data_IF_291720803500
#
_entry.id   IF_291720803500
#
_cell.length_a   1.000
_cell.length_b   1.000
_cell.length_c   1.000
_cell.angle_alpha   90.00
_cell.angle_beta   90.00
_cell.angle_gamma   90.00
#
_symmetry.space_group_name_H-M   'P 1'
#
loop_
_entity.id
_entity.type
_entity.pdbx_description
1 polymer ?
#
# COMPACT_ATOMS: atom_id res chain seq x y z
N UNK A 1 16.33 11.79 9.71
CA UNK A 1 16.59 10.25 10.14
C UNK A 1 16.20 9.92 9.49
N UNK A 2 16.66 8.72 8.68
CA UNK A 2 16.95 7.66 7.96
C UNK A 2 16.76 6.57 9.06
N UNK A 3 15.69 5.41 9.73
CA UNK A 3 16.05 4.14 10.11
C UNK A 3 15.77 2.78 9.44
N UNK A 4 16.77 1.73 9.61
CA UNK A 4 16.16 0.79 9.26
C UNK A 4 16.72 -0.68 9.98
N UNK A 5 16.69 -1.88 10.21
CA UNK A 5 16.87 -2.36 10.93
C UNK A 5 17.88 -3.37 10.65
N UNK A 6 18.11 -3.47 9.59
CA UNK A 6 19.10 -3.98 9.26
C UNK A 6 20.85 -3.38 9.21
N UNK A 7 21.29 -3.50 9.70
CA UNK A 7 23.02 -2.95 10.16
C UNK A 7 23.37 -3.06 8.61
N UNK A 8 23.96 -3.98 8.30
CA UNK A 8 24.78 -3.74 7.15
C UNK A 8 23.90 -3.23 5.77
N UNK A 9 22.87 -3.06 5.75
CA UNK A 9 21.81 -2.32 4.67
C UNK A 9 22.88 -0.82 5.07
N UNK A 10 22.09 -1.05 6.56
CA UNK A 10 22.28 1.14 6.65
C UNK A 10 23.39 1.26 6.23
N UNK A 11 24.87 0.45 7.26
CA UNK A 11 26.33 0.93 7.03
C UNK A 11 25.95 1.08 5.35
N UNK A 12 25.88 0.58 4.54
CA UNK A 12 26.30 0.26 3.13
C UNK A 12 25.39 1.57 2.40
N UNK A 13 24.54 2.07 2.90
CA UNK A 13 23.53 3.68 2.84
C UNK A 13 24.30 4.50 3.33
N UNK A 14 24.77 4.42 4.36
CA UNK A 14 25.59 5.47 4.92
C UNK A 14 26.81 6.07 4.10
N UNK A 15 27.56 4.66 3.86
CA UNK A 15 28.56 5.06 3.21
C UNK A 15 28.67 5.56 1.84
N UNK A 16 27.49 4.72 1.04
CA UNK A 16 27.47 5.17 -0.14
C UNK A 16 26.82 6.63 -0.82
N UNK A 17 26.03 7.07 0.16
CA UNK A 17 25.09 7.85 0.09
C UNK A 17 23.94 8.01 -0.77
N UNK A 18 23.86 6.87 -1.11
CA UNK A 18 22.44 5.93 -2.05
C UNK A 18 22.11 4.74 -1.51
N UNK A 19 20.57 4.31 -1.80
CA UNK A 19 19.90 3.74 -1.98
C UNK A 19 20.24 2.45 -3.43
N UNK A 20 21.54 2.12 -3.30
CA UNK A 20 21.78 1.03 -4.54
C UNK A 20 20.80 0.20 -4.62
N UNK A 21 20.26 -0.66 -3.71
CA UNK A 21 19.43 -1.75 -4.20
C UNK A 21 17.95 -1.41 -4.81
N UNK A 22 17.56 -0.04 -4.13
CA UNK A 22 15.69 0.50 -4.56
C UNK A 22 15.85 1.59 -4.94
N UNK A 23 17.01 2.26 -5.07
CA UNK A 23 17.14 3.42 -5.95
C UNK A 23 18.38 3.88 -6.27
N UNK A 24 19.21 3.52 -7.06
CA UNK A 24 20.73 3.12 -7.09
C UNK A 24 20.81 4.56 -7.73
N UNK A 25 19.93 5.33 -8.40
CA UNK A 25 20.29 6.59 -9.34
C UNK A 25 20.20 7.92 -8.85
N UNK A 26 20.11 7.99 -7.22
CA UNK A 26 19.23 8.92 -6.43
C UNK A 26 20.44 8.93 -5.18
N UNK A 27 20.97 9.50 -5.46
CA UNK A 27 21.86 10.53 -4.12
C UNK A 27 21.15 10.87 -3.01
N UNK A 28 21.59 11.00 -1.66
CA UNK A 28 20.76 11.21 -0.49
C UNK A 28 21.43 12.54 -0.07
N UNK A 29 20.31 14.00 -0.32
CA UNK A 29 20.76 14.76 0.57
C UNK A 29 21.77 14.92 1.15
N UNK A 30 22.53 15.85 1.56
CA UNK A 30 23.57 15.75 2.61
C UNK A 30 23.08 15.75 4.09
N UNK A 31 21.59 16.31 4.29
CA UNK A 31 21.01 16.38 5.81
C UNK A 31 20.77 15.15 6.02
N UNK A 32 20.30 13.84 5.06
CA UNK A 32 20.12 13.04 5.65
C UNK A 32 20.97 12.03 6.34
N UNK A 33 20.95 11.82 7.51
CA UNK A 33 21.71 11.08 8.88
C UNK A 33 20.79 9.84 8.55
N UNK A 34 21.59 8.40 8.43
CA UNK A 34 21.25 7.18 8.63
C UNK A 34 21.69 6.45 9.74
N UNK A 35 20.55 5.38 10.50
CA UNK A 35 20.94 5.18 11.86
C UNK A 35 20.11 3.14 11.69
N UNK A 36 21.06 2.29 12.14
CA UNK A 36 20.23 1.02 12.86
C UNK A 36 19.55 1.24 14.33
N UNK A 37 20.18 2.20 14.52
CA UNK A 37 19.33 2.61 16.05
C UNK A 37 18.04 3.28 16.48
N UNK A 38 17.05 2.42 16.51
CA UNK A 38 15.71 2.85 16.64
C UNK A 38 15.38 3.71 17.22
N UNK A 39 16.36 3.71 19.03
CA UNK A 39 16.14 4.37 20.17
C UNK A 39 16.71 6.04 18.86
N UNK A 40 18.15 5.92 19.01
CA UNK A 40 18.40 7.39 18.40
C UNK A 40 17.66 7.78 17.36
N UNK A 41 16.68 6.66 16.26
CA UNK A 41 15.68 7.59 15.55
C UNK A 41 14.42 8.00 16.51
N UNK A 42 14.25 7.45 17.36
CA UNK A 42 12.93 7.92 17.86
C UNK A 42 12.94 9.18 18.82
N UNK A 43 14.24 9.13 19.12
CA UNK A 43 14.78 10.48 20.13
C UNK A 43 15.01 11.84 19.33
N UNK A 44 15.22 11.38 17.82
CA UNK A 44 15.59 12.69 16.44
C UNK A 44 13.91 13.34 16.29
N UNK A 45 12.74 12.87 16.62
CA UNK A 45 11.21 13.83 16.08
C UNK A 45 10.28 13.09 16.44
N UNK A 46 9.68 13.83 17.42
CA UNK A 46 7.97 13.48 17.64
C UNK A 46 7.07 13.04 16.43
N UNK A 47 7.71 13.51 15.26
CA UNK A 47 6.87 13.10 14.32
C UNK A 47 7.83 11.93 13.45
N UNK A 48 6.67 10.87 13.49
CA UNK A 48 7.68 9.65 12.96
C UNK A 48 6.82 9.32 11.77
N UNK A 49 7.52 9.20 10.51
CA UNK A 49 7.14 8.64 9.18
C UNK A 49 7.19 6.97 8.54
N UNK A 50 6.01 6.14 9.15
CA UNK A 50 6.94 4.80 8.40
C UNK A 50 6.55 4.27 7.29
N UNK A 51 7.46 3.64 6.60
CA UNK A 51 7.26 3.18 5.38
C UNK A 51 7.67 1.53 5.60
N UNK A 52 7.75 0.81 6.47
CA UNK A 52 7.91 -0.50 6.54
C UNK A 52 6.71 -1.51 5.92
N UNK A 53 6.70 -2.90 5.49
CA UNK A 53 5.64 -3.63 4.89
C UNK A 53 4.36 -3.29 6.14
N UNK A 54 3.30 -3.78 5.71
CA UNK A 54 2.36 -3.80 6.32
C UNK A 54 2.77 -5.36 7.77
N UNK A 55 3.29 -6.24 7.55
CA UNK A 55 3.43 -7.47 8.77
C UNK A 55 4.56 -6.59 9.76
N UNK A 56 5.44 -5.82 9.38
CA UNK A 56 6.24 -5.45 9.97
C UNK A 56 5.88 -4.22 10.63
N UNK A 57 4.55 -3.53 10.33
CA UNK A 57 4.02 -2.36 11.36
C UNK A 57 3.85 -2.41 12.79
N UNK A 58 2.91 -3.57 13.70
CA UNK A 58 2.86 -3.36 14.55
C UNK A 58 3.90 -3.81 15.47
N UNK A 59 4.93 -4.80 14.76
CA UNK A 59 6.05 -4.57 15.50
C UNK A 59 7.00 -3.66 15.69
N UNK A 60 7.30 -2.89 14.60
CA UNK A 60 7.63 -1.54 14.56
C UNK A 60 7.36 -0.56 15.82
N UNK A 61 5.76 -0.76 15.82
CA UNK A 61 5.30 0.68 16.73
C UNK A 61 5.65 0.04 18.06
N UNK A 62 5.36 -1.15 18.34
CA UNK A 62 5.83 -2.01 19.58
C UNK A 62 7.01 -1.63 20.10
N UNK A 63 8.38 -1.63 18.96
CA UNK A 63 9.53 -1.65 19.43
C UNK A 63 9.91 -0.12 19.78
N UNK A 64 9.13 1.17 19.03
CA UNK A 64 9.21 2.68 18.59
C UNK A 64 8.72 2.84 20.51
N UNK A 65 7.53 2.23 21.01
CA UNK A 65 7.14 2.82 22.16
C UNK A 65 7.70 3.05 23.29
N UNK A 66 8.83 1.90 23.67
CA UNK A 66 9.48 2.77 24.56
C UNK A 66 10.60 3.87 24.70
N UNK A 67 11.09 4.21 23.39
CA UNK A 67 11.83 4.97 23.24
C UNK A 67 11.43 6.28 23.03
N UNK A 68 9.27 6.76 23.17
CA UNK A 68 8.82 8.03 22.36
C UNK A 68 8.35 8.31 23.67
N UNK A 69 7.74 9.61 24.03
CA UNK A 69 6.81 10.13 25.10
C UNK A 69 5.56 9.98 24.29
N UNK A 70 4.74 9.50 24.74
CA UNK A 70 3.68 8.69 24.33
C UNK A 70 2.17 9.92 24.15
N UNK A 71 2.41 11.04 24.79
CA UNK A 71 1.85 12.25 24.58
C UNK A 71 1.65 13.31 23.58
N UNK A 72 3.46 13.02 22.86
CA UNK A 72 3.73 13.84 22.27
C UNK A 72 4.14 13.80 20.75
N UNK A 73 3.92 12.17 20.60
CA UNK A 73 4.27 11.23 19.31
C UNK A 73 3.26 11.68 18.47
N UNK A 74 3.66 11.76 17.25
CA UNK A 74 2.96 11.82 16.05
C UNK A 74 3.08 10.27 15.00
N UNK A 75 2.17 9.36 14.85
CA UNK A 75 2.79 9.08 13.34
C UNK A 75 1.87 9.08 12.11
N UNK A 76 2.72 8.94 11.23
CA UNK A 76 2.79 9.08 9.95
C UNK A 76 2.86 7.54 9.18
N UNK A 77 2.19 7.28 8.10
CA UNK A 77 2.76 5.69 7.21
C UNK A 77 2.57 6.22 5.98
N UNK A 78 3.33 5.77 5.16
CA UNK A 78 2.96 5.22 3.40
C UNK A 78 2.69 3.60 3.31
N UNK A 79 2.55 2.98 4.77
CA UNK A 79 2.58 1.57 4.47
C UNK A 79 1.06 1.19 3.38
N UNK A 80 0.90 0.17 2.98
CA UNK A 80 -0.02 0.11 2.41
C UNK A 80 -0.57 -1.76 2.81
N UNK A 81 -1.42 -1.42 3.50
CA UNK A 81 -2.17 -3.14 3.74
C UNK A 81 -3.22 -3.35 4.97
N UNK A 82 -3.21 -4.41 5.60
CA UNK A 82 -4.06 -4.56 6.76
C UNK A 82 -2.98 -5.05 7.70
N UNK A 83 -3.61 -5.26 9.10
CA UNK A 83 -2.53 -5.95 10.24
C UNK A 83 -2.95 -7.52 9.43
N UNK A 84 -1.89 -8.39 9.54
CA UNK A 84 -1.77 -9.62 9.23
C UNK A 84 -2.46 -10.36 10.13
N UNK A 85 -2.88 -10.06 11.31
CA UNK A 85 -3.02 -10.75 12.57
C UNK A 85 -4.40 -11.21 12.70
N UNK A 86 -4.79 -10.07 12.02
CA UNK A 86 -6.76 -9.69 12.46
C UNK A 86 -7.64 -8.98 11.53
N UNK A 87 -6.32 -8.10 9.92
CA UNK A 87 -7.58 -7.38 9.15
C UNK A 87 -7.83 -6.09 9.85
N UNK A 88 -7.71 -5.78 11.00
CA UNK A 88 -7.78 -4.63 11.20
C UNK A 88 -6.55 -3.15 10.56
N UNK A 89 -7.40 -2.73 10.43
CA UNK A 89 -6.85 -0.80 10.07
C UNK A 89 -5.79 -0.73 10.50
N UNK A 90 -4.58 -0.31 9.94
CA UNK A 90 -3.59 0.59 10.39
C UNK A 90 -3.76 1.58 11.23
N UNK A 91 -4.62 2.09 11.20
CA UNK A 91 -5.16 4.04 12.25
C UNK A 91 -5.46 3.08 13.90
N UNK A 92 -6.14 2.30 13.55
CA UNK A 92 -6.26 0.84 14.80
C UNK A 92 -5.03 0.29 15.75
N UNK A 93 -4.12 0.02 15.11
CA UNK A 93 -2.96 -0.78 15.19
C UNK A 93 -1.95 0.37 15.81
N UNK A 94 -2.11 1.33 15.64
CA UNK A 94 -1.30 2.84 16.33
C UNK A 94 -2.28 3.52 17.25
N UNK A 95 -3.98 3.15 17.47
CA UNK A 95 -4.54 3.71 18.53
C UNK A 95 -4.50 2.71 20.11
N UNK A 96 -4.52 1.14 19.32
CA UNK A 96 -4.22 0.39 20.28
C UNK A 96 -2.56 0.31 20.52
N UNK A 97 -1.79 0.49 20.02
CA UNK A 97 -0.95 0.26 20.80
C UNK A 97 0.12 1.41 21.45
N UNK A 98 -0.49 2.91 20.82
CA UNK A 98 -0.16 4.05 21.62
C UNK A 98 -1.61 4.86 22.50
N UNK A 99 -2.04 5.23 21.82
CA UNK A 99 -3.58 5.63 22.32
C UNK A 99 -4.62 5.91 21.28
N UNK A 100 -5.88 5.97 21.49
CA UNK A 100 -6.83 6.39 20.47
C UNK A 100 -6.93 8.49 20.35
N UNK A 101 -5.88 8.74 21.12
CA UNK A 101 -5.57 9.86 20.54
C UNK A 101 -4.39 10.47 19.98
N UNK A 102 -3.96 9.86 19.82
CA UNK A 102 -2.33 9.93 18.92
C UNK A 102 -2.45 10.29 17.67
N UNK A 103 -1.75 11.57 17.46
CA UNK A 103 -1.83 11.83 15.95
C UNK A 103 -1.90 10.98 14.80
N UNK A 104 -2.42 10.50 14.62
CA UNK A 104 -2.04 9.74 13.30
C UNK A 104 -2.84 10.09 11.48
N UNK A 105 -1.82 9.94 10.57
CA UNK A 105 -2.24 9.71 9.14
C UNK A 105 -1.63 9.22 8.08
N UNK A 106 -2.08 8.30 7.29
CA UNK A 106 -1.92 7.26 6.02
C UNK A 106 -1.18 8.86 5.29
N UNK A 107 -0.43 8.36 4.48
CA UNK A 107 0.12 8.77 3.04
C UNK A 107 -0.38 7.64 1.97
N UNK A 108 -1.05 8.09 1.16
CA UNK A 108 -1.11 7.55 0.06
C UNK A 108 -2.02 8.05 -1.25
N UNK A 109 -1.69 7.67 -2.62
CA UNK A 109 -1.83 8.30 -3.54
C UNK A 109 -0.47 7.14 -4.65
N UNK A 110 -0.60 7.67 -6.03
CA UNK A 110 0.07 7.81 -6.92
C UNK A 110 1.35 7.66 -7.22
N UNK A 111 2.26 7.34 -6.49
CA UNK A 111 4.31 7.54 -6.13
C UNK A 111 4.38 6.58 -6.19
N UNK A 112 5.08 6.31 -7.71
CA UNK A 112 6.26 5.54 -7.54
C UNK A 112 7.39 5.84 -7.42
N UNK A 113 8.09 5.19 -5.88
CA UNK A 113 9.36 5.67 -5.66
C UNK A 113 10.39 6.00 -6.22
N UNK A 114 10.88 5.67 -7.58
CA UNK A 114 11.89 6.36 -8.77
C UNK A 114 11.18 7.64 -9.17
N UNK A 115 9.78 7.69 -9.34
CA UNK A 115 9.22 8.93 -9.61
C UNK A 115 9.48 10.28 -8.70
N UNK A 116 9.21 9.70 -7.48
CA UNK A 116 9.45 10.58 -6.51
C UNK A 116 10.75 11.43 -6.26
N UNK A 117 11.82 9.99 -6.09
CA UNK A 117 13.24 10.17 -6.06
C UNK A 117 13.57 11.18 -7.35
N UNK A 118 13.45 10.66 -8.57
CA UNK A 118 13.36 11.62 -9.58
C UNK A 118 12.57 13.02 -9.40
N UNK A 119 12.46 13.29 -8.61
CA UNK A 119 11.63 14.97 -8.66
C UNK A 119 10.71 15.01 -9.78
N UNK A 120 9.73 14.16 -10.15
CA UNK A 120 8.90 14.25 -11.06
C UNK A 120 7.78 14.78 -10.56
N UNK A 121 6.51 15.19 -10.96
CA UNK A 121 5.37 15.94 -10.57
C UNK A 121 4.62 14.84 -10.25
N UNK A 122 4.41 15.11 -8.73
CA UNK A 122 3.44 13.70 -8.07
C UNK A 122 2.50 14.47 -6.88
N UNK A 123 1.43 13.90 -7.00
CA UNK A 123 0.14 13.95 -5.98
C UNK A 123 0.13 12.82 -5.38
N UNK A 124 -0.32 13.51 -3.87
CA UNK A 124 -0.99 12.45 -2.72
C UNK A 124 -1.81 12.94 -2.06
N UNK A 125 -2.16 12.24 -1.72
CA UNK A 125 -3.57 12.38 -0.05
C UNK A 125 -3.22 11.88 1.20
N UNK A 126 -2.83 12.88 1.60
CA UNK A 126 -2.53 12.26 3.60
C UNK A 126 -4.20 12.76 4.55
N UNK A 127 -4.05 11.35 4.88
CA UNK A 127 -5.63 11.56 5.61
C UNK A 127 -5.33 11.24 6.94
N UNK A 128 -6.26 11.80 8.12
CA UNK A 128 -6.33 12.09 9.62
C UNK A 128 -7.31 12.37 10.19
N UNK A 129 -7.45 11.67 10.93
CA UNK A 129 -9.26 12.25 11.70
C UNK A 129 -8.78 13.46 12.46
N UNK A 130 -7.45 13.79 12.46
CA UNK A 130 -7.42 15.39 13.17
C UNK A 130 -7.14 15.55 11.67
N UNK A 131 -7.98 16.85 11.64
CA UNK A 131 -7.55 17.57 10.42
C UNK A 131 -6.46 18.54 10.49
N UNK A 132 -5.79 19.04 11.91
CA UNK A 132 -4.87 19.67 11.69
C UNK A 132 -3.36 19.12 11.50
N UNK A 133 -3.08 17.82 11.95
CA UNK A 133 -2.49 16.54 11.71
C UNK A 133 -2.28 16.39 10.57
N UNK A 134 -3.16 16.04 9.46
CA UNK A 134 -3.01 16.23 8.12
C UNK A 134 -2.78 17.52 7.12
N UNK A 135 -3.09 18.28 7.94
CA UNK A 135 -2.08 19.97 7.50
C UNK A 135 -1.38 20.24 7.74
N UNK A 136 -0.64 20.04 8.77
CA UNK A 136 0.68 20.10 8.95
C UNK A 136 1.56 18.94 8.23
N UNK A 137 1.23 17.94 7.74
CA UNK A 137 1.97 16.91 7.20
C UNK A 137 2.29 17.35 5.56
N UNK A 138 0.89 17.53 5.38
CA UNK A 138 0.48 18.27 3.67
C UNK A 138 1.86 19.66 3.66
N UNK A 139 1.76 20.85 4.72
CA UNK A 139 2.60 21.76 5.01
C UNK A 139 4.44 21.20 4.74
N UNK A 140 4.63 20.47 5.60
CA UNK A 140 6.03 19.62 5.30
C UNK A 140 6.45 18.55 3.53
N UNK A 141 5.23 18.59 3.66
CA UNK A 141 5.87 17.34 2.07
C UNK A 141 5.34 18.60 1.30
N UNK A 142 4.77 19.43 0.99
CA UNK A 142 4.68 20.46 -0.32
C UNK A 142 6.01 20.90 -0.90
N UNK A 143 5.78 20.76 -2.13
CA UNK A 143 6.73 21.69 -2.54
C UNK A 143 6.47 21.91 -4.42
N UNK A 144 7.18 22.33 -4.95
CA UNK A 144 6.64 22.65 -6.50
C UNK A 144 6.82 21.36 -7.61
N UNK A 145 6.82 20.48 -7.24
CA UNK A 145 6.90 19.05 -8.16
C UNK A 145 6.19 18.20 -6.76
N UNK A 146 6.09 18.40 -5.95
CA UNK A 146 5.14 17.24 -4.84
C UNK A 146 3.89 18.29 -4.02
N UNK A 147 2.26 17.99 -5.22
CA UNK A 147 1.21 18.15 -3.85
C UNK A 147 0.66 16.98 -3.35
N UNK A 148 0.53 17.44 -1.88
CA UNK A 148 -0.07 16.50 -0.86
C UNK A 148 -1.72 17.28 -0.69
N UNK A 149 -2.56 16.52 -0.53
CA UNK A 149 -4.05 16.99 -0.43
C UNK A 149 -4.48 16.24 0.84
N UNK A 150 -5.02 16.81 1.60
CA UNK A 150 -5.44 16.38 2.95
C UNK A 150 -7.12 15.73 2.98
N UNK A 151 -7.23 14.73 3.59
CA UNK A 151 -8.76 14.47 4.08
C UNK A 151 -8.98 13.81 5.45
N UNK A 152 -10.06 13.74 5.79
CA UNK A 152 -10.59 13.00 7.08
C UNK A 152 -11.15 11.97 7.40
N UNK A 153 -10.89 11.32 5.83
CA UNK A 153 -11.65 9.71 5.32
C UNK A 153 -9.99 9.32 5.59
N UNK A 154 -9.28 8.67 6.51
CA UNK A 154 -8.55 7.89 7.19
C UNK A 154 -8.84 6.30 6.54
N UNK A 155 -9.80 6.32 6.79
CA UNK A 155 -10.36 4.67 6.23
C UNK A 155 -10.50 4.27 4.80
N UNK A 156 -11.16 5.08 4.21
CA UNK A 156 -10.95 5.49 2.81
C UNK A 156 -9.92 5.45 1.99
N UNK A 157 -8.92 6.12 2.50
CA UNK A 157 -7.28 6.04 2.04
C UNK A 157 -6.38 4.74 2.38
N UNK A 158 -7.37 4.56 3.54
CA UNK A 158 -6.45 3.07 3.85
C UNK A 158 -7.01 1.48 3.01
N UNK A 159 -7.88 1.45 3.09
CA UNK A 159 -8.81 0.28 2.37
C UNK A 159 -8.72 0.78 0.95
N UNK A 160 -8.53 1.39 0.37
CA UNK A 160 -7.78 2.04 -1.02
C UNK A 160 -6.38 1.47 -1.82
N UNK A 161 -5.46 2.06 -0.42
CA UNK A 161 -4.22 1.93 -0.92
C UNK A 161 -3.87 0.52 -0.19
N UNK A 162 -4.80 -0.27 0.31
CA UNK A 162 -4.39 -1.89 0.53
C UNK A 162 -4.50 -2.81 -0.71
N UNK A 163 -6.01 -2.78 -1.21
CA UNK A 163 -6.70 -3.69 -1.97
C UNK A 163 -6.35 -3.16 -3.24
N UNK A 164 -6.02 -2.00 -3.73
CA UNK A 164 -6.00 -1.82 -4.92
C UNK A 164 -4.60 -3.18 -5.45
N UNK A 165 -3.39 -3.43 -4.26
CA UNK A 165 -2.25 -4.20 -4.82
C UNK A 165 -3.06 -5.38 -5.05
N UNK A 166 -3.99 -6.49 -4.56
CA UNK A 166 -4.67 -7.33 -5.22
C UNK A 166 -5.06 -7.34 -6.72
N UNK A 167 -6.18 -6.15 -6.83
CA UNK A 167 -6.25 -5.93 -8.07
C UNK A 167 -5.28 -5.62 -9.35
N UNK A 168 -4.19 -5.24 -8.76
CA UNK A 168 -2.78 -5.33 -9.59
C UNK A 168 -2.25 -6.72 -9.97
N UNK A 169 -2.50 -7.53 -9.02
CA UNK A 169 -2.33 -9.15 -9.45
C UNK A 169 -3.47 -9.83 -10.32
N UNK A 170 -4.42 -8.92 -9.99
CA UNK A 170 -5.83 -9.95 -10.88
C UNK A 170 -5.16 -9.21 -12.48
N UNK A 171 -4.84 -7.65 -12.48
CA UNK A 171 -4.64 -7.32 -14.37
C UNK A 171 -3.48 -7.82 -14.52
N UNK A 172 -2.44 -8.11 -13.87
CA UNK A 172 -1.62 -8.58 -14.31
C UNK A 172 -1.40 -10.21 -15.07
N UNK A 173 -2.29 -10.93 -13.81
CA UNK A 173 -2.81 -12.10 -14.73
C UNK A 173 -3.67 -12.00 -15.46
N UNK A 174 -4.79 -11.18 -16.13
CA UNK A 174 -5.22 -10.74 -17.62
C UNK A 174 -4.22 -10.77 -18.54
N UNK A 175 -3.73 -9.61 -18.22
CA UNK A 175 -2.09 -9.00 -19.26
C UNK A 175 -1.47 -10.43 -20.07
N UNK A 176 -0.54 -11.20 -18.77
CA UNK A 176 0.19 -12.59 -18.67
C UNK A 176 -0.78 -13.63 -20.07
N UNK A 177 -2.87 -13.74 -19.75
CA UNK A 177 -2.94 -15.07 -20.34
C UNK A 177 -3.32 -14.50 -21.64
N UNK A 178 -2.73 -13.20 -22.21
CA UNK A 178 -3.06 -12.38 -23.58
C UNK A 178 -4.18 -11.46 -23.54
N UNK A 179 -4.84 -11.39 -22.65
CA UNK A 179 -6.52 -10.43 -22.34
C UNK A 179 -5.58 -8.88 -22.87
N UNK A 180 -6.84 -8.13 -23.74
CA UNK A 180 -6.36 -6.82 -24.24
C UNK A 180 -6.55 -5.65 -22.99
N UNK A 181 -6.34 -4.77 -23.29
CA UNK A 181 -6.46 -3.49 -23.31
C UNK A 181 -8.39 -3.29 -22.14
N UNK A 182 -9.20 -3.58 -23.38
CA UNK A 182 -10.44 -3.76 -22.76
C UNK A 182 -10.84 -4.63 -21.66
N UNK A 183 -10.12 -6.10 -21.30
CA UNK A 183 -10.13 -6.64 -19.70
C UNK A 183 -9.85 -5.85 -18.90
N UNK A 184 -8.29 -5.24 -19.10
CA UNK A 184 -7.72 -4.30 -18.18
C UNK A 184 -8.67 -3.17 -17.21
N UNK A 185 -9.14 -2.84 -18.47
CA UNK A 185 -10.32 -1.71 -18.67
C UNK A 185 -11.34 -2.49 -16.89
N UNK A 186 -12.26 -3.03 -18.15
CA UNK A 186 -13.02 -3.75 -17.33
C UNK A 186 -12.53 -4.14 -15.49
N UNK A 187 -11.64 -4.94 -15.56
CA UNK A 187 -10.84 -5.01 -14.47
C UNK A 187 -10.93 -3.98 -13.27
N UNK A 188 -10.02 -3.08 -13.98
CA UNK A 188 -10.14 -1.74 -13.30
C UNK A 188 -11.12 -1.17 -12.53
N UNK A 189 -12.21 -1.22 -13.25
CA UNK A 189 -13.51 -0.48 -12.96
C UNK A 189 -14.43 -1.31 -12.29
N UNK A 190 -14.45 -2.88 -11.90
CA UNK A 190 -14.98 -3.70 -11.40
C UNK A 190 -14.30 -3.67 -10.25
N UNK A 191 -12.67 -3.64 -10.41
CA UNK A 191 -12.15 -3.73 -9.05
C UNK A 191 -12.19 -3.00 -8.06
N UNK A 192 -12.75 -1.51 -8.84
CA UNK A 192 -12.97 0.15 -7.70
C UNK A 192 -14.03 -0.40 -7.08
N UNK A 193 -15.14 -0.72 -7.86
CA UNK A 193 -16.42 -1.23 -7.20
C UNK A 193 -16.53 -2.44 -5.93
N UNK A 194 -15.34 -3.08 -6.16
CA UNK A 194 -15.03 -4.16 -4.93
C UNK A 194 -14.42 -3.40 -3.82
N UNK A 195 -13.37 -2.21 -4.23
CA UNK A 195 -12.87 -1.19 -2.76
C UNK A 195 -14.30 -0.61 -2.53
N UNK A 196 -14.82 -0.12 -3.28
CA UNK A 196 -16.13 1.14 -2.44
C UNK A 196 -16.99 0.48 -1.70
N UNK A 197 -17.32 -0.62 -1.88
CA UNK A 197 -18.40 -1.96 -1.34
C UNK A 197 -17.44 -2.15 -0.62
N UNK A 198 -16.44 -2.87 0.04
CA UNK A 198 -15.74 -2.82 1.19
C UNK A 198 -15.61 -1.66 2.38
N UNK A 199 -14.75 -0.71 1.36
CA UNK A 199 -14.72 0.69 2.42
C UNK A 199 -15.89 1.03 2.81
N UNK A 200 -16.62 1.44 1.86
CA UNK A 200 -17.98 2.20 2.36
C UNK A 200 -18.45 1.52 3.61
N UNK A 201 -18.44 0.08 3.48
CA UNK A 201 -18.95 -0.65 4.47
C UNK A 201 -17.87 -0.67 6.05
N UNK A 202 -16.51 -0.23 5.91
CA UNK A 202 -15.82 -0.10 6.95
C UNK A 202 -16.32 1.35 7.59
N UNK A 203 -16.93 2.44 7.16
CA UNK A 203 -17.20 3.85 7.31
C UNK A 203 -16.27 4.99 6.37
N UNK A 204 -15.60 4.35 5.18
CA UNK A 204 -14.77 4.75 4.21
C UNK A 204 -16.11 6.29 3.48
N UNK A 205 -15.40 6.97 3.05
CA UNK A 205 -16.43 7.85 1.81
C UNK A 205 -15.94 7.65 0.20
N UNK A 206 -17.46 7.74 0.13
CA UNK A 206 -17.56 7.11 -1.89
C UNK A 206 -16.41 7.98 -2.57
N UNK A 207 -16.21 9.06 -2.04
CA UNK A 207 -15.08 10.78 -2.70
C UNK A 207 -13.94 9.90 -2.70
N UNK A 208 -13.55 9.58 -1.68
CA UNK A 208 -12.12 8.88 -1.37
C UNK A 208 -11.67 7.91 -2.72
N UNK A 209 -12.70 6.83 -2.84
CA UNK A 209 -12.13 5.49 -3.61
C UNK A 209 -12.60 6.66 -5.39
N UNK A 210 -13.07 7.38 -5.80
CA UNK A 210 -12.68 8.45 -6.79
C UNK A 210 -11.58 9.09 -7.15
N UNK A 211 -10.92 9.30 -6.11
CA UNK A 211 -9.51 10.23 -5.97
C UNK A 211 -8.27 9.63 -6.13
N UNK A 212 -7.47 10.48 -6.07
CA UNK A 212 -6.13 9.97 -5.79
C UNK A 212 -5.38 8.99 -5.12
N UNK A 213 -6.07 8.67 -3.66
CA UNK A 213 -5.81 7.18 -2.81
C UNK A 213 -6.28 5.87 -3.50
N UNK A 214 -7.87 6.14 -4.07
CA UNK A 214 -8.24 5.31 -4.88
C UNK A 214 -8.26 4.96 -5.94
N UNK A 215 -9.08 5.42 -7.24
CA UNK A 215 -8.81 5.12 -8.42
C UNK A 215 -7.35 5.74 -9.16
N UNK A 216 -7.31 6.78 -8.95
CA UNK A 216 -5.36 7.40 -9.37
C UNK A 216 -5.00 6.47 -8.33
N UNK A 217 -3.89 5.42 -7.75
CA UNK A 217 -3.20 4.37 -7.38
C UNK A 217 -3.38 3.29 -8.00
N UNK A 218 -4.77 3.22 -7.84
CA UNK A 218 -5.41 1.67 -8.63
C UNK A 218 -4.90 1.59 -10.07
N UNK A 219 -5.40 2.66 -11.07
CA UNK A 219 -4.95 2.76 -12.68
C UNK A 219 -3.96 3.24 -12.56
N UNK A 220 -2.66 3.35 -11.63
CA UNK A 220 -1.16 3.69 -11.61
C UNK A 220 -0.53 1.93 -11.32
N UNK A 221 -0.85 1.43 -10.50
CA UNK A 221 -0.62 0.19 -9.94
C UNK A 221 -1.07 -1.08 -11.14
N UNK A 222 -2.46 -1.03 -11.54
CA UNK A 222 -2.60 -1.67 -12.83
C UNK A 222 -2.41 -1.82 -14.12
N UNK A 223 -1.53 -0.45 -14.69
CA UNK A 223 -1.22 -0.28 -15.81
C UNK A 223 0.19 -0.08 -15.98
N UNK A 224 1.07 0.27 -15.08
CA UNK A 224 2.47 1.04 -15.19
C UNK A 224 3.26 -0.81 -14.64
N UNK A 225 4.56 -1.32 -15.57
CA UNK A 225 5.24 -2.28 -15.33
C UNK A 225 5.93 -2.04 -13.96
N UNK A 226 6.56 -0.98 -13.14
CA UNK A 226 7.04 -0.22 -11.69
C UNK A 226 6.37 -1.03 -10.91
N UNK A 227 4.72 -1.59 -10.81
CA UNK A 227 4.51 -2.10 -10.26
C UNK A 227 4.48 -3.84 -9.84
N UNK A 228 5.75 -3.82 -8.58
CA UNK A 228 5.85 -5.69 -8.11
C UNK A 228 4.67 -6.29 -8.39
N UNK A 229 3.33 -5.87 -7.89
CA UNK A 229 2.24 -6.73 -7.67
C UNK A 229 1.79 -6.93 -9.27
N UNK A 230 1.38 -6.04 -10.14
CA UNK A 230 1.31 -6.21 -11.74
C UNK A 230 2.20 -7.13 -12.48
N UNK A 231 3.68 -6.90 -12.36
CA UNK A 231 4.75 -7.87 -12.42
C UNK A 231 4.26 -8.96 -12.11
N UNK A 232 4.11 -9.47 -10.86
CA UNK A 232 4.00 -10.56 -10.53
C UNK A 232 2.70 -11.29 -10.95
N UNK A 233 1.40 -10.58 -10.95
CA UNK A 233 0.46 -11.24 -11.68
C UNK A 233 0.42 -11.85 -12.84
N UNK A 234 1.39 -10.80 -14.03
CA UNK A 234 2.08 -10.83 -15.32
C UNK A 234 2.83 -12.25 -15.63
N UNK A 235 3.56 -12.40 -14.65
CA UNK A 235 3.96 -13.91 -14.40
C UNK A 235 3.59 -15.06 -14.06
N UNK A 236 2.54 -14.87 -13.82
CA UNK A 236 1.51 -15.78 -13.14
C UNK A 236 0.87 -16.37 -14.38
N UNK A 237 0.08 -15.32 -14.89
CA UNK A 237 -0.62 -15.51 -16.44
C UNK A 237 -0.13 -16.26 -17.45
N UNK A 238 1.40 -16.03 -17.59
CA UNK A 238 2.26 -16.38 -18.30
C UNK A 238 3.13 -18.26 -17.81
N UNK A 239 2.23 -18.87 -16.56
CA UNK A 239 2.14 -20.12 -16.42
C UNK A 239 3.62 -19.99 -15.80
N UNK A 240 4.65 -18.94 -15.07
CA UNK A 240 6.22 -19.26 -14.37
C UNK A 240 4.89 -19.79 -12.68
N UNK A 241 6.44 -20.48 -12.08
CA UNK A 241 5.78 -21.21 -10.93
C UNK A 241 5.77 -19.64 -9.71
N UNK A 242 5.13 -19.43 -9.15
CA UNK A 242 4.76 -18.32 -7.72
C UNK A 242 6.10 -18.08 -7.30
N UNK A 243 7.09 -19.38 -6.52
CA UNK A 243 8.06 -19.76 -6.33
C UNK A 243 9.11 -18.84 -7.08
N UNK A 244 9.12 -18.61 -7.79
CA UNK A 244 10.18 -18.39 -9.21
C UNK A 244 10.42 -16.78 -9.15
N UNK A 245 8.86 -16.66 -9.41
CA UNK A 245 8.53 -15.27 -9.50
C UNK A 245 9.05 -14.18 -8.27
N UNK A 246 8.26 -14.85 -7.04
CA UNK A 246 8.73 -14.04 -5.97
C UNK A 246 11.01 -13.63 -5.87
N UNK A 247 11.54 -15.58 -6.39
CA UNK A 247 12.89 -15.14 -5.90
C UNK A 247 13.56 -14.17 -7.43
N UNK A 248 12.98 -13.95 -8.24
CA UNK A 248 13.04 -13.15 -9.54
C UNK A 248 12.61 -11.64 -8.99
N UNK A 249 11.76 -11.36 -8.52
CA UNK A 249 11.33 -9.96 -8.17
C UNK A 249 12.25 -9.73 -6.74
N UNK A 250 12.69 -10.78 -5.87
CA UNK A 250 13.59 -10.58 -4.53
C UNK A 250 13.06 -9.02 -3.85
N UNK A 251 12.05 -9.06 -4.02
CA UNK A 251 11.27 -7.77 -2.86
C UNK A 251 10.22 -8.23 -2.67
N UNK A 252 9.55 -7.30 -1.22
CA UNK A 252 8.51 -7.41 -0.79
C UNK A 252 7.02 -7.29 -2.10
N UNK A 253 6.10 -8.17 -1.99
CA UNK A 253 4.43 -8.21 -3.16
C UNK A 253 3.46 -8.12 -2.66
N UNK A 254 3.43 -6.88 -1.75
CA UNK A 254 2.23 -6.44 -0.37
C UNK A 254 0.68 -7.41 -0.98
N UNK A 255 0.65 -7.36 -2.38
CA UNK A 255 -0.58 -7.86 -2.80
C UNK A 255 -1.00 -9.57 -2.32
N UNK A 256 0.05 -10.00 -2.32
CA UNK A 256 -0.15 -11.50 -2.00
C UNK A 256 -0.87 -11.81 -0.52
N UNK A 257 -0.06 -10.85 0.38
CA UNK A 257 -0.87 -10.95 2.04
C UNK A 257 -1.91 -10.40 2.13
N UNK A 258 -2.36 -9.06 1.26
CA UNK A 258 -3.20 -8.52 0.74
C UNK A 258 -4.21 -8.73 0.23
N UNK A 259 -4.18 -9.86 -0.29
CA UNK A 259 -5.43 -10.69 -1.24
C UNK A 259 -6.03 -11.51 0.23
N UNK A 260 -5.30 -12.34 1.14
CA UNK A 260 -5.75 -12.89 2.12
C UNK A 260 -6.89 -12.15 3.38
N UNK A 261 -5.82 -11.10 3.46
CA UNK A 261 -6.76 -10.28 4.53
C UNK A 261 -7.62 -9.63 3.90
N UNK A 262 -7.72 -9.05 2.18
CA UNK A 262 -8.56 -8.43 2.31
C UNK A 262 -10.23 -8.84 1.71
N UNK A 263 -9.93 -10.64 1.72
CA UNK A 263 -11.06 -11.82 1.55
C UNK A 263 -11.44 -11.92 2.65
N UNK A 264 -10.70 -12.06 4.06
CA UNK A 264 -11.19 -12.40 5.24
C UNK A 264 -12.04 -11.51 6.08
N UNK A 265 -11.65 -9.94 5.62
CA UNK A 265 -12.42 -8.75 6.11
C UNK A 265 -13.63 -8.91 5.53
N UNK A 266 -13.53 -9.16 4.04
CA UNK A 266 -14.72 -8.90 3.18
C UNK A 266 -15.83 -10.34 3.76
N UNK A 267 -15.42 -11.24 3.74
CA UNK A 267 -16.08 -12.56 4.76
C UNK A 267 -16.48 -12.35 6.16
N UNK A 268 -15.75 -11.56 6.81
CA UNK A 268 -16.78 -10.72 8.05
C UNK A 268 -17.69 -10.00 8.23
N UNK A 269 -17.39 -9.12 6.79
CA UNK A 269 -18.83 -7.91 6.18
C UNK A 269 -19.93 -8.40 5.41
N UNK A 270 -19.73 -9.99 5.18
CA UNK A 270 -20.25 -10.04 3.85
C UNK A 270 -20.72 -9.45 2.58
N UNK A 271 -19.80 -9.01 2.47
CA UNK A 271 -18.95 -8.37 1.34
C UNK A 271 -18.77 -9.33 -0.05
N UNK A 272 -19.32 -9.34 -0.92
CA UNK A 272 -19.36 -9.94 -2.53
C UNK A 272 -17.65 -9.41 -2.81
N UNK A 273 -16.70 -10.03 -3.60
CA UNK A 273 -15.32 -9.72 -3.94
C UNK A 273 -15.19 -10.58 -4.94
N UNK A 274 -15.63 -10.62 -6.11
CA UNK A 274 -15.62 -11.78 -6.74
C UNK A 274 -14.02 -11.81 -7.24
N UNK A 275 -13.67 -10.87 -7.84
CA UNK A 275 -11.97 -10.57 -8.17
C UNK A 275 -11.07 -11.00 -7.30
N UNK A 276 -11.31 -10.04 -5.99
CA UNK A 276 -10.29 -10.28 -4.73
C UNK A 276 -10.55 -11.89 -4.65
N UNK A 277 -11.42 -12.65 -4.85
CA UNK A 277 -11.36 -14.25 -4.10
C UNK A 277 -10.94 -14.86 -5.18
N UNK A 278 -11.31 -14.88 -6.60
CA UNK A 278 -10.32 -15.32 -8.24
C UNK A 278 -9.33 -15.50 -7.42
N UNK A 279 -8.53 -14.19 -7.33
CA UNK A 279 -6.63 -13.86 -6.66
C UNK A 279 -6.39 -14.91 -6.13
N UNK A 280 -7.41 -14.86 -4.68
CA UNK A 280 -6.84 -15.18 -3.48
C UNK A 280 -6.65 -16.93 -3.47
N UNK A 281 -7.56 -17.55 -4.39
CA UNK A 281 -7.44 -19.10 -4.99
C UNK A 281 -6.60 -19.15 -5.69
N UNK A 282 -6.06 -18.46 -6.73
CA UNK A 282 -4.86 -18.76 -7.27
C UNK A 282 -4.08 -18.30 -6.46
N UNK A 283 -3.08 -17.51 -5.58
CA UNK A 283 -2.35 -17.49 -4.57
C UNK A 283 -2.23 -18.58 -3.49
N UNK A 284 -3.24 -19.05 -3.03
CA UNK A 284 -3.73 -19.64 -2.17
C UNK A 284 -4.09 -20.95 -2.23
N UNK A 285 -4.71 -21.62 -3.11
CA UNK A 285 -5.54 -22.68 -3.43
C UNK A 285 -4.94 -23.44 -4.96
N UNK A 286 -4.27 -22.59 -5.07
CA UNK A 286 -3.90 -23.70 -6.61
C UNK A 286 -4.55 -23.32 -7.45
N UNK A 287 -5.26 -22.53 -7.75
CA UNK A 287 -6.66 -22.64 -8.98
C UNK A 287 -5.89 -21.78 -10.48
N UNK A 288 -5.75 -22.63 -11.50
CA UNK A 288 -5.01 -22.10 -12.45
C UNK A 288 -5.95 -20.70 -12.81
N UNK A 289 -4.85 -19.67 -13.12
CA UNK A 289 -5.28 -18.46 -13.21
C UNK A 289 -6.48 -18.04 -14.62
N UNK A 290 -6.08 -19.22 -15.76
CA UNK A 290 -7.38 -19.12 -16.66
C UNK A 290 -8.85 -19.34 -15.99
N UNK A 291 -8.92 -20.14 -15.44
CA UNK A 291 -9.96 -20.89 -15.08
C UNK A 291 -10.53 -19.67 -14.40
N UNK A 292 -10.13 -19.06 -13.17
CA UNK A 292 -10.15 -17.76 -12.41
C UNK A 292 -10.77 -16.81 -12.98
N UNK A 293 -10.09 -16.41 -14.41
CA UNK A 293 -11.07 -15.77 -15.29
C UNK A 293 -12.14 -16.06 -15.73
N UNK A 294 -12.03 -17.08 -16.58
CA UNK A 294 -13.67 -17.88 -16.62
C UNK A 294 -14.49 -17.40 -16.08
N UNK A 295 -14.44 -18.46 -14.24
CA UNK A 295 -15.25 -18.33 -13.28
C UNK A 295 -15.63 -16.76 -12.97
N UNK A 296 -15.11 -15.41 -13.23
CA UNK A 296 -15.49 -14.21 -13.37
C UNK A 296 -16.82 -14.08 -14.56
N UNK A 297 -16.04 -14.24 -15.70
CA UNK A 297 -16.88 -13.98 -16.96
C UNK A 297 -18.13 -14.82 -17.08
N UNK A 298 -18.14 -16.22 -16.17
CA UNK A 298 -19.56 -16.83 -16.32
C UNK A 298 -20.34 -16.40 -14.84
N UNK A 299 -20.19 -14.98 -14.74
CA UNK A 299 -21.29 -14.65 -13.65
C UNK A 299 -22.28 -14.27 -14.18
N UNK A 300 -23.70 -14.41 -13.49
CA UNK A 300 -24.86 -13.84 -13.97
C UNK A 300 -24.55 -11.88 -14.53
N UNK A 301 -25.02 -12.11 -15.44
CA UNK A 301 -25.17 -10.62 -15.54
C UNK A 301 -25.91 -9.30 -15.04
N UNK A 302 -25.37 -8.36 -14.75
CA UNK A 302 -26.30 -7.64 -13.27
C UNK A 302 -26.16 -6.00 -14.30
N UNK A 303 -27.44 -5.21 -13.96
CA UNK A 303 -27.34 -4.08 -14.24
C UNK A 303 -25.94 -3.36 -13.49
N UNK A 304 -25.57 -2.27 -14.18
CA UNK A 304 -24.71 -1.63 -13.99
C UNK A 304 -24.58 -0.53 -12.91
N UNK A 305 -25.90 -0.20 -12.78
CA UNK A 305 -25.95 0.68 -11.39
C UNK A 305 -27.40 0.10 -10.63
#
# INVERSE_FOLDING_TARGET
MLWGHNEEHISTLGKARKNQRYLPDIAFPEQITVTSDLKQAAEFSDLILLSVPSHAFKSTLLDLKPHVQAKDIKIAWATKGFNPEDGSLLHQVVADVFSPNTPAAILSGPTFAREVAANLPTAITIASKQAEFADQLADIMHSDRFRAYTSTDIIGVEVGGAVKNVLAIAAGIADGLGFGANTRAALITRGLNEIMRLGIKLGGKQETFIGLAGLGDLVLTCTDNQSRNRRFGLALGQGKSRSAIISEIGQEIEGISAAKETLLLAKRHNIDMPITEQTYKVLYENLNPLIAVQNLLAREQKAES
#
